data_IF_048942420631
#
_entry.id   IF_048942420631
#
_cell.length_a   1.000
_cell.length_b   1.000
_cell.length_c   1.000
_cell.angle_alpha   90.00
_cell.angle_beta   90.00
_cell.angle_gamma   90.00
#
_symmetry.space_group_name_H-M   'P 1'
#
loop_
_entity.id
_entity.type
_entity.pdbx_description
1 polymer ?
#
# COMPACT_ATOMS: atom_id res chain seq x y z
N UNK A 1 -7.84 -3.44 3.48
CA UNK A 1 -8.51 -2.76 2.11
C UNK A 1 -9.51 -2.83 1.75
N UNK A 2 -10.28 -3.89 1.46
CA UNK A 2 -11.53 -4.42 0.60
C UNK A 2 -12.86 -3.87 1.07
N UNK A 3 -12.76 -4.79 2.60
CA UNK A 3 -14.01 -3.67 3.55
C UNK A 3 -14.03 -2.65 3.82
N UNK A 4 -12.54 -1.88 3.61
CA UNK A 4 -13.01 -0.48 3.73
C UNK A 4 -13.47 0.32 2.85
N UNK A 5 -13.10 -0.34 1.38
CA UNK A 5 -13.46 0.45 0.14
C UNK A 5 -14.81 0.17 0.25
N UNK A 6 -15.38 -1.24 0.33
CA UNK A 6 -17.16 -1.54 0.61
C UNK A 6 -17.58 -0.79 1.37
N UNK A 7 -17.47 -0.27 2.80
CA UNK A 7 -17.53 0.50 3.41
C UNK A 7 -17.75 2.05 3.17
N UNK A 8 -16.69 2.36 2.53
CA UNK A 8 -16.77 3.95 1.49
C UNK A 8 -17.52 3.73 0.59
N UNK A 9 -17.95 2.71 -0.48
CA UNK A 9 -18.68 2.58 -1.87
C UNK A 9 -20.25 2.41 -1.01
N UNK A 10 -20.44 1.96 0.17
CA UNK A 10 -21.90 1.68 0.43
C UNK A 10 -22.67 3.48 1.32
N UNK A 11 -21.37 4.23 1.39
CA UNK A 11 -21.53 5.52 1.91
C UNK A 11 -22.10 6.36 1.09
N UNK A 12 -21.24 5.98 -0.42
CA UNK A 12 -21.70 6.96 -1.64
C UNK A 12 -22.89 6.36 -2.21
N UNK A 13 -23.87 5.40 -2.08
CA UNK A 13 -24.53 4.71 -2.52
C UNK A 13 -25.91 5.13 -2.30
N UNK A 14 -25.77 4.87 -0.11
CA UNK A 14 -26.73 5.26 0.99
C UNK A 14 -27.36 6.92 0.41
N UNK A 15 -28.02 7.49 0.73
CA UNK A 15 -28.60 8.92 0.48
C UNK A 15 -28.38 9.70 1.88
N UNK A 16 -27.03 9.11 2.48
CA UNK A 16 -26.46 10.04 3.79
C UNK A 16 -25.42 10.78 3.36
N UNK A 17 -25.16 11.38 2.39
CA UNK A 17 -24.31 12.20 1.54
C UNK A 17 -25.14 13.70 1.86
N UNK A 18 -26.28 13.55 1.76
CA UNK A 18 -27.18 14.91 1.68
C UNK A 18 -27.09 15.05 2.80
N UNK A 19 -26.70 14.44 4.24
CA UNK A 19 -27.06 15.13 5.53
C UNK A 19 -25.75 16.01 6.20
N UNK A 20 -24.70 15.65 5.62
CA UNK A 20 -22.93 16.03 6.50
C UNK A 20 -22.45 17.57 5.33
N UNK A 21 -23.49 17.41 4.42
CA UNK A 21 -23.50 18.95 3.37
C UNK A 21 -24.27 20.23 4.27
N UNK A 22 -24.08 19.69 5.69
CA UNK A 22 -24.95 21.06 6.05
C UNK A 22 -23.93 21.23 7.26
N UNK A 23 -23.03 20.74 7.43
CA UNK A 23 -21.78 21.40 8.33
C UNK A 23 -20.36 21.88 7.77
N UNK A 24 -19.86 22.88 7.91
CA UNK A 24 -18.86 24.02 7.11
C UNK A 24 -17.29 23.33 7.54
N UNK A 25 -17.50 21.97 6.82
CA UNK A 25 -15.64 21.34 7.26
C UNK A 25 -15.17 21.46 5.87
N UNK A 26 -14.20 22.08 6.34
CA UNK A 26 -13.29 22.16 5.58
C UNK A 26 -12.59 20.87 4.35
N UNK A 27 -12.44 21.39 3.16
CA UNK A 27 -12.42 20.20 2.03
C UNK A 27 -11.05 19.60 2.31
N UNK A 28 -10.23 20.28 3.14
CA UNK A 28 -8.46 19.47 3.73
C UNK A 28 -9.25 18.66 4.50
N UNK A 29 -10.15 18.95 5.61
CA UNK A 29 -10.10 18.29 6.65
C UNK A 29 -11.17 17.09 7.04
N UNK A 30 -12.02 17.15 5.50
CA UNK A 30 -12.28 16.14 5.18
C UNK A 30 -11.61 14.78 4.59
N UNK A 31 -10.68 15.00 3.86
CA UNK A 31 -9.98 14.44 3.00
C UNK A 31 -8.79 13.55 4.03
N UNK A 32 -7.96 14.57 4.75
CA UNK A 32 -7.51 14.05 5.79
C UNK A 32 -7.70 13.54 7.27
N UNK A 33 -9.16 13.83 7.56
CA UNK A 33 -9.65 12.90 8.37
C UNK A 33 -10.11 11.71 7.58
N UNK A 34 -10.42 11.24 6.50
CA UNK A 34 -11.15 10.25 5.76
C UNK A 34 -9.76 9.31 5.42
N UNK A 35 -8.43 9.70 5.09
CA UNK A 35 -7.07 9.30 4.90
C UNK A 35 -6.33 8.38 6.92
N UNK A 36 -7.14 9.65 7.83
CA UNK A 36 -6.37 9.00 9.15
C UNK A 36 -7.33 7.75 9.73
N UNK A 37 -9.06 8.05 9.17
CA UNK A 37 -9.71 6.89 9.72
C UNK A 37 -9.61 5.42 8.87
N UNK A 38 -9.02 5.93 7.73
CA UNK A 38 -8.27 4.69 6.83
C UNK A 38 -7.06 3.79 7.50
N UNK A 39 -6.51 4.94 7.60
CA UNK A 39 -4.39 4.67 8.39
C UNK A 39 -5.33 4.00 9.53
N UNK A 40 -6.08 4.16 10.66
CA UNK A 40 -6.76 3.82 11.88
C UNK A 40 -7.03 2.46 11.79
N UNK A 41 -7.79 2.17 10.56
CA UNK A 41 -8.75 0.54 9.98
C UNK A 41 -7.41 -0.57 9.71
N UNK A 42 -6.56 0.42 8.88
CA UNK A 42 -5.27 -0.59 8.53
C UNK A 42 -4.50 -1.25 9.67
N UNK A 43 -4.29 -0.25 10.55
CA UNK A 43 -3.70 -0.61 11.88
C UNK A 43 -4.17 -1.60 12.98
N UNK A 44 -5.64 -1.63 13.09
CA UNK A 44 -6.17 -2.52 13.57
C UNK A 44 -6.59 -3.97 13.10
N UNK A 45 -6.19 -3.77 11.41
CA UNK A 45 -6.49 -5.00 10.98
C UNK A 45 -5.25 -5.56 10.75
N UNK A 46 -3.90 -4.64 10.69
CA UNK A 46 -2.69 -5.10 10.69
C UNK A 46 -2.03 -5.97 12.08
N UNK A 47 -2.81 -4.93 13.26
CA UNK A 47 -2.40 -5.17 14.50
C UNK A 47 -3.22 -6.94 14.42
N UNK A 48 -4.60 -6.86 14.56
CA UNK A 48 -5.52 -8.66 14.40
C UNK A 48 -4.63 -9.82 13.78
N UNK A 49 -3.95 -9.46 12.22
CA UNK A 49 -3.02 -9.85 11.26
C UNK A 49 -1.46 -10.36 12.35
N UNK A 50 -1.27 -9.64 12.95
CA UNK A 50 0.33 -9.71 13.24
C UNK A 50 0.22 -10.69 14.75
N UNK A 51 -1.22 -10.64 15.87
CA UNK A 51 -1.15 -11.22 16.89
C UNK A 51 -1.61 -12.87 16.27
N UNK A 52 -2.58 -13.33 15.08
CA UNK A 52 -2.82 -14.50 14.31
C UNK A 52 -1.18 -15.22 13.53
N UNK A 53 -0.53 -14.01 13.14
CA UNK A 53 0.84 -14.65 12.52
C UNK A 53 2.02 -14.88 13.72
N UNK A 54 1.96 -14.39 14.76
CA UNK A 54 2.84 -14.99 15.73
C UNK A 54 2.67 -15.58 16.39
N UNK A 55 0.88 -15.61 17.16
CA UNK A 55 0.52 -17.62 16.68
C UNK A 55 0.89 -18.47 15.63
N UNK A 56 0.69 -18.29 14.60
CA UNK A 56 0.78 -19.30 13.54
C UNK A 56 2.50 -19.54 14.01
N UNK A 57 3.44 -19.09 13.87
CA UNK A 57 4.63 -19.22 13.67
C UNK A 57 5.26 -20.17 15.02
N UNK A 58 4.64 -19.21 16.45
CA UNK A 58 5.18 -20.35 17.60
C UNK A 58 4.56 -21.53 17.76
N UNK A 59 3.30 -22.19 17.38
CA UNK A 59 3.31 -23.29 17.39
C UNK A 59 3.66 -24.21 16.15
N UNK A 60 4.47 -23.61 14.90
CA UNK A 60 5.34 -24.47 14.06
C UNK A 60 6.37 -24.42 14.34
N UNK A 61 7.14 -23.24 15.65
CA UNK A 61 7.88 -24.07 16.27
C UNK A 61 7.99 -25.27 17.42
N UNK A 62 7.02 -24.97 17.88
CA UNK A 62 6.67 -26.38 19.02
C UNK A 62 6.49 -27.95 17.82
N UNK A 63 6.14 -27.44 16.98
CA UNK A 63 6.07 -29.04 16.04
C UNK A 63 6.93 -29.54 15.44
N UNK A 64 8.17 -28.48 14.98
CA UNK A 64 8.98 -29.27 13.81
C UNK A 64 10.37 -29.85 14.61
N UNK A 65 10.92 -30.65 14.30
CA UNK A 65 12.33 -31.13 14.66
C UNK A 65 13.76 -30.09 14.85
N UNK A 66 13.37 -29.33 13.80
CA UNK A 66 14.06 -28.35 13.09
C UNK A 66 13.21 -27.38 13.31
N UNK A 67 13.16 -26.43 14.20
CA UNK A 67 12.32 -25.05 14.23
C UNK A 67 13.14 -23.84 13.67
N UNK A 68 12.46 -22.69 12.93
CA UNK A 68 13.52 -22.08 11.91
C UNK A 68 13.81 -20.77 12.87
N UNK A 69 14.90 -20.04 12.67
CA UNK A 69 15.50 -19.43 13.49
C UNK A 69 14.93 -18.38 13.39
N UNK A 70 13.25 -18.15 13.82
CA UNK A 70 13.20 -16.53 13.38
C UNK A 70 13.24 -15.31 14.46
N UNK A 71 13.77 -14.21 14.00
CA UNK A 71 13.99 -13.20 14.70
C UNK A 71 13.26 -12.41 15.22
N UNK A 72 12.31 -12.31 16.29
CA UNK A 72 10.87 -11.31 16.45
C UNK A 72 11.18 -10.09 15.85
N UNK A 73 12.29 -9.34 16.44
CA UNK A 73 13.08 -8.45 15.88
C UNK A 73 12.55 -8.00 14.26
N UNK A 74 13.50 -8.89 13.49
CA UNK A 74 12.85 -8.93 11.97
C UNK A 74 11.57 -9.25 11.78
N UNK A 75 10.76 -9.59 12.27
CA UNK A 75 9.26 -10.00 12.37
C UNK A 75 8.50 -8.75 12.39
N UNK A 76 8.77 -7.94 13.50
CA UNK A 76 8.31 -6.89 13.72
C UNK A 76 8.27 -5.91 12.77
N UNK A 77 9.84 -5.67 12.47
CA UNK A 77 9.72 -4.82 10.65
C UNK A 77 9.03 -5.53 9.86
N UNK A 78 9.26 -6.41 9.59
CA UNK A 78 8.17 -6.75 8.12
C UNK A 78 6.52 -6.76 8.59
N UNK A 79 6.36 -6.13 9.92
CA UNK A 79 4.76 -5.96 9.82
C UNK A 79 4.76 -4.31 9.85
N UNK A 80 5.99 -3.75 10.15
CA UNK A 80 6.03 -1.82 10.00
C UNK A 80 6.23 -2.13 8.65
N UNK A 81 6.66 -2.41 7.45
CA UNK A 81 6.92 -2.61 6.62
C UNK A 81 5.58 -3.12 5.41
N UNK A 82 4.93 -3.84 5.88
CA UNK A 82 3.28 -4.19 5.39
C UNK A 82 1.92 -2.93 5.93
N UNK A 83 2.78 -2.76 6.88
CA UNK A 83 2.05 -1.48 7.00
C UNK A 83 2.16 -0.40 6.39
N UNK A 84 3.25 0.40 6.41
CA UNK A 84 3.56 0.98 5.50
C UNK A 84 3.35 0.75 4.08
N UNK A 85 2.95 -0.13 3.19
CA UNK A 85 2.07 -0.85 1.75
C UNK A 85 1.12 -0.47 1.65
N UNK A 86 -0.05 -0.95 2.78
CA UNK A 86 -0.90 -0.49 3.03
C UNK A 86 -1.59 1.02 3.05
N UNK A 87 -0.32 1.30 4.03
CA UNK A 87 -1.04 3.11 3.98
C UNK A 87 -0.66 4.04 2.91
N UNK A 88 0.77 3.57 1.84
CA UNK A 88 0.92 3.97 0.45
C UNK A 88 -0.09 3.71 -0.25
N UNK A 89 -1.04 2.33 -0.63
CA UNK A 89 -2.27 2.09 -1.33
C UNK A 89 -3.08 2.94 -0.92
N UNK A 90 -3.19 2.94 0.16
CA UNK A 90 -4.20 4.09 0.68
C UNK A 90 -4.12 4.95 0.19
N UNK A 91 -3.19 5.99 0.42
CA UNK A 91 -3.16 7.26 -0.19
C UNK A 91 -3.28 7.37 -1.59
N UNK A 92 -2.86 6.60 -2.26
CA UNK A 92 -3.21 6.22 -3.77
C UNK A 92 -4.59 5.97 -3.97
N UNK A 93 -4.99 5.43 -3.15
CA UNK A 93 -6.75 4.70 -3.41
C UNK A 93 -7.50 6.15 -3.15
N UNK A 94 -7.14 7.12 -1.96
CA UNK A 94 -7.71 8.31 -1.89
C UNK A 94 -7.42 9.30 -3.23
N UNK A 95 -6.20 8.95 -3.35
CA UNK A 95 -6.35 10.08 -4.76
C UNK A 95 -6.63 9.85 -5.64
N UNK A 96 -6.86 8.57 -6.04
CA UNK A 96 -8.57 7.83 -7.44
C UNK A 96 -9.70 8.34 -6.65
N UNK A 97 -10.54 7.98 -5.72
CA UNK A 97 -11.23 8.45 -5.09
C UNK A 97 -11.99 10.26 -5.29
N UNK A 98 -10.68 11.31 -5.20
CA UNK A 98 -10.69 12.43 -5.57
C UNK A 98 -11.09 12.85 -7.18
N UNK A 99 -10.83 12.58 -7.97
CA UNK A 99 -11.21 12.50 -9.70
C UNK A 99 -12.20 11.51 -9.74
N UNK A 100 -12.85 10.62 -9.06
CA UNK A 100 -13.45 9.05 -9.66
C UNK A 100 -14.87 10.04 -9.69
N UNK A 101 -16.02 10.16 -10.86
CA UNK A 101 -17.04 9.62 -10.70
C UNK A 101 -18.10 8.50 -9.88
N UNK A 102 -17.21 7.71 -9.97
CA UNK A 102 -17.72 6.26 -9.52
C UNK A 102 -16.48 5.08 -8.17
N UNK A 103 -17.74 5.07 -7.26
CA UNK A 103 -16.84 4.20 -6.55
C UNK A 103 -16.43 2.96 -7.01
N UNK A 104 -16.52 2.10 -7.98
CA UNK A 104 -16.10 0.89 -8.86
C UNK A 104 -14.52 1.36 -9.34
N UNK A 105 -14.29 2.68 -9.88
CA UNK A 105 -12.94 2.74 -10.73
C UNK A 105 -11.71 2.91 -10.13
N UNK A 106 -12.05 3.93 -8.50
CA UNK A 106 -10.69 3.98 -7.66
C UNK A 106 -10.30 2.45 -7.28
N UNK A 107 -11.38 1.54 -6.64
CA UNK A 107 -10.98 -0.01 -6.42
C UNK A 107 -10.29 -0.35 -7.22
N UNK A 108 -10.53 -0.70 -8.55
CA UNK A 108 -10.42 -0.90 -9.55
C UNK A 108 -8.66 -0.57 -9.97
N UNK A 109 -8.58 0.56 -10.23
CA UNK A 109 -7.35 1.27 -10.35
C UNK A 109 -6.02 0.70 -9.17
N UNK A 110 -6.96 0.51 -7.95
CA UNK A 110 -5.76 0.30 -6.56
C UNK A 110 -5.43 -1.09 -6.56
N UNK A 111 -6.26 -1.94 -7.49
CA UNK A 111 -5.95 -2.90 -7.53
C UNK A 111 -4.80 -3.66 -8.89
N UNK A 112 -5.04 -2.61 -9.49
CA UNK A 112 -3.91 -2.40 -10.49
C UNK A 112 -3.02 -1.57 -10.36
N UNK A 113 -2.70 -0.73 -9.36
CA UNK A 113 -1.41 -0.01 -8.70
C UNK A 113 -0.70 -1.08 -8.10
N UNK A 114 -1.56 -2.14 -7.23
CA UNK A 114 -0.62 -2.68 -6.29
C UNK A 114 -0.27 -3.77 -6.74
N UNK A 115 -0.77 -4.62 -7.95
CA UNK A 115 -0.27 -5.86 -9.10
C UNK A 115 0.73 -5.42 -9.71
N UNK A 116 0.47 -3.93 -10.24
CA UNK A 116 1.69 -3.51 -11.01
C UNK A 116 3.39 -3.21 -10.09
N UNK A 117 2.89 -2.71 -8.96
CA UNK A 117 3.80 -2.40 -8.03
C UNK A 117 4.13 -3.26 -7.32
N UNK A 118 3.88 -4.33 -7.12
CA UNK A 118 4.27 -5.37 -6.73
C UNK A 118 5.17 -6.10 -7.26
N UNK A 119 4.73 -6.43 -8.72
CA UNK A 119 5.53 -6.97 -9.80
C UNK A 119 6.83 -6.19 -10.24
N UNK A 120 6.64 -5.30 -10.34
CA UNK A 120 7.36 -4.10 -11.51
C UNK A 120 8.92 -4.31 -11.00
N UNK A 121 9.30 -4.19 -9.40
CA UNK A 121 10.84 -4.39 -9.09
C UNK A 121 11.15 -6.05 -9.73
N UNK A 122 10.42 -7.24 -9.73
CA UNK A 122 10.98 -8.13 -10.23
C UNK A 122 11.49 -8.60 -11.29
N UNK A 123 10.31 -8.25 -12.63
CA UNK A 123 10.37 -7.93 -13.68
C UNK A 123 11.60 -7.32 -14.11
N UNK A 124 12.12 -5.78 -13.43
CA UNK A 124 12.98 -5.08 -14.10
C UNK A 124 14.41 -5.89 -13.64
N UNK A 125 14.30 -6.84 -12.59
CA UNK A 125 15.59 -7.14 -12.44
C UNK A 125 15.88 -8.61 -13.00
N UNK A 126 14.86 -8.99 -13.41
CA UNK A 126 14.51 -10.47 -14.40
C UNK A 126 15.44 -9.88 -15.99
N UNK A 127 14.65 -8.65 -16.30
CA UNK A 127 15.42 -7.85 -17.72
C UNK A 127 16.50 -7.64 -17.22
N UNK A 128 17.33 -7.01 -16.21
CA UNK A 128 18.48 -6.13 -16.25
C UNK A 128 19.75 -7.76 -16.02
N UNK A 129 18.97 -8.95 -15.92
CA UNK A 129 19.93 -9.88 -15.31
C UNK A 129 20.86 -10.69 -16.30
N UNK A 130 20.26 -10.19 -17.64
CA UNK A 130 20.44 -11.05 -19.34
C UNK A 130 19.86 -12.49 -19.13
N UNK A 131 19.22 -12.77 -17.79
CA UNK A 131 18.33 -14.04 -18.39
C UNK A 131 17.60 -14.32 -19.16
N UNK A 132 17.07 -12.74 -19.41
CA UNK A 132 15.84 -13.31 -20.52
C UNK A 132 16.73 -13.92 -22.25
N UNK A 133 16.65 -15.79 -22.58
CA UNK A 133 17.08 -15.60 -23.51
C UNK A 133 16.61 -15.77 -25.08
N UNK A 134 16.03 -14.58 -24.47
CA UNK A 134 15.22 -14.22 -25.74
C UNK A 134 15.58 -12.35 -25.99
N UNK A 135 15.94 -11.75 -27.00
CA UNK A 135 15.94 -10.19 -27.08
C UNK A 135 14.42 -9.53 -27.19
N UNK A 136 14.70 -9.02 -26.03
CA UNK A 136 13.54 -8.13 -25.09
C UNK A 136 13.05 -7.02 -26.83
N UNK A 137 12.46 -6.18 -27.02
CA UNK A 137 11.76 -5.54 -27.75
C UNK A 137 12.38 -3.96 -26.67
N UNK A 138 12.69 -2.98 -27.60
CA UNK A 138 13.32 -2.06 -26.76
C UNK A 138 12.27 -0.81 -26.13
N UNK A 139 11.04 -1.17 -26.93
CA UNK A 139 9.66 -0.46 -26.36
C UNK A 139 9.25 -1.68 -24.77
N UNK A 140 9.10 -2.58 -24.51
CA UNK A 140 9.05 -3.35 -23.23
C UNK A 140 9.85 -2.90 -22.30
N UNK A 141 11.12 -2.58 -22.43
CA UNK A 141 11.89 -2.43 -21.46
C UNK A 141 12.16 -0.81 -21.33
N UNK A 142 11.42 0.23 -22.26
CA UNK A 142 11.26 1.43 -21.61
C UNK A 142 9.51 1.43 -20.99
N UNK A 143 8.44 0.47 -21.29
CA UNK A 143 7.47 0.81 -20.73
C UNK A 143 7.72 -0.17 -19.24
N UNK A 144 8.18 -1.03 -18.80
CA UNK A 144 8.87 -1.83 -17.53
C UNK A 144 9.37 -0.68 -16.85
N UNK A 145 10.11 0.08 -17.51
CA UNK A 145 11.34 1.40 -16.77
C UNK A 145 10.03 2.36 -16.15
N UNK A 146 9.58 2.37 -17.25
CA UNK A 146 8.36 3.92 -17.43
C UNK A 146 7.12 3.66 -15.60
N UNK A 147 6.87 2.59 -15.47
CA UNK A 147 5.92 1.45 -14.94
C UNK A 147 6.78 1.60 -13.43
N UNK A 148 8.11 1.19 -13.28
CA UNK A 148 9.02 1.39 -12.19
C UNK A 148 8.95 2.57 -11.31
N UNK A 149 8.70 3.40 -12.07
CA UNK A 149 9.20 4.68 -11.60
C UNK A 149 8.03 5.57 -11.31
N UNK A 150 7.05 5.26 -12.26
CA UNK A 150 5.30 5.81 -11.81
C UNK A 150 4.78 5.51 -10.44
N UNK A 151 4.71 4.10 -10.63
CA UNK A 151 4.23 3.33 -9.64
C UNK A 151 4.81 2.95 -8.99
N UNK A 152 4.16 3.33 -7.35
CA UNK A 152 4.88 2.88 -5.85
C UNK A 152 5.58 1.26 -5.87
N UNK A 153 6.78 1.37 -5.61
CA UNK A 153 7.49 -0.16 -5.76
C UNK A 153 7.28 -0.92 -4.47
N UNK A 154 6.16 -1.35 -4.21
CA UNK A 154 5.54 -1.94 -2.69
C UNK A 154 6.58 -3.64 -2.10
N UNK A 155 7.55 -3.45 -3.20
CA UNK A 155 8.53 -4.83 -2.68
C UNK A 155 9.55 -4.50 -1.85
N UNK A 156 9.90 -2.63 -1.80
CA UNK A 156 10.44 -2.39 -1.08
C UNK A 156 10.09 -2.04 0.25
N UNK A 157 8.92 -2.20 0.75
CA UNK A 157 8.63 -2.96 1.86
C UNK A 157 8.42 -4.47 2.87
N UNK A 158 8.67 -5.10 1.55
CA UNK A 158 8.58 -6.26 1.70
C UNK A 158 9.66 -7.12 2.22
N UNK A 159 9.65 -7.18 3.93
CA UNK A 159 10.68 -7.88 4.47
C UNK A 159 10.40 -9.62 5.28
N UNK A 160 9.50 -10.09 4.42
CA UNK A 160 9.14 -11.39 4.94
C UNK A 160 10.22 -12.04 5.08
N UNK A 161 11.04 -12.09 3.84
CA UNK A 161 11.67 -13.05 3.52
C UNK A 161 13.10 -13.22 5.02
N UNK A 162 13.46 -11.65 4.99
CA UNK A 162 14.63 -11.08 6.31
C UNK A 162 13.87 -11.90 7.66
N UNK A 163 12.61 -11.72 7.58
CA UNK A 163 11.99 -12.15 9.15
C UNK A 163 12.09 -13.65 9.11
N UNK A 164 11.58 -14.54 7.96
CA UNK A 164 11.91 -15.82 8.00
C UNK A 164 13.20 -16.75 8.18
N UNK A 165 13.78 -16.18 7.15
CA UNK A 165 15.69 -16.97 7.80
C UNK A 165 16.57 -15.58 8.60
N UNK A 166 16.04 -15.02 9.10
CA UNK A 166 16.70 -14.17 9.83
C UNK A 166 17.60 -13.16 9.44
N UNK A 167 17.73 -13.34 8.27
CA UNK A 167 18.73 -12.27 7.54
C UNK A 167 18.84 -10.68 8.13
N UNK A 168 19.66 -9.78 8.00
CA UNK A 168 20.24 -8.83 8.26
C UNK A 168 19.55 -7.87 7.66
N UNK A 169 18.55 -7.33 8.40
CA UNK A 169 17.99 -6.42 7.61
C UNK A 169 19.25 -4.75 7.61
N UNK A 170 19.66 -3.81 6.73
CA UNK A 170 20.29 -3.05 6.51
C UNK A 170 19.35 -1.57 7.25
N UNK A 171 19.81 -1.18 8.34
CA UNK A 171 18.92 -0.35 8.77
C UNK A 171 18.99 1.23 7.65
N UNK A 172 19.98 1.05 6.82
CA UNK A 172 19.82 2.50 5.48
C UNK A 172 19.05 2.18 4.72
N UNK A 173 18.71 0.78 4.46
CA UNK A 173 17.09 0.25 3.55
C UNK A 173 15.91 0.26 4.09
N UNK A 174 15.91 -0.12 5.77
CA UNK A 174 14.74 0.36 6.48
C UNK A 174 14.39 1.85 6.32
N UNK A 175 15.38 2.30 6.66
CA UNK A 175 15.14 3.83 6.45
C UNK A 175 14.48 4.64 5.57
N UNK A 176 15.38 4.48 4.22
CA UNK A 176 14.71 4.86 3.08
C UNK A 176 13.64 3.87 2.77
N UNK A 177 13.10 2.73 2.78
CA UNK A 177 12.05 2.14 2.65
C UNK A 177 10.78 3.34 3.08
N UNK A 178 10.88 3.28 4.40
CA UNK A 178 10.22 4.46 5.35
C UNK A 178 10.00 5.64 4.59
N UNK A 179 10.81 6.43 4.10
CA UNK A 179 11.29 7.85 3.55
C UNK A 179 10.15 7.96 2.55
N UNK A 180 10.38 6.73 1.85
CA UNK A 180 9.94 6.36 -0.02
C UNK A 180 8.14 6.46 0.56
N UNK A 181 8.00 5.69 1.47
CA UNK A 181 6.46 5.60 1.60
C UNK A 181 5.66 6.43 2.14
N UNK A 182 6.40 7.75 3.14
CA UNK A 182 5.96 8.71 3.46
C UNK A 182 5.97 9.62 2.41
N UNK A 183 6.96 9.60 1.46
CA UNK A 183 6.90 10.74 0.80
C UNK A 183 5.71 10.53 -0.33
N UNK A 184 5.45 9.31 -0.56
CA UNK A 184 4.54 8.82 -1.45
C UNK A 184 2.85 9.39 -1.21
N UNK A 185 2.67 9.09 -0.04
CA UNK A 185 1.60 9.39 1.11
C UNK A 185 1.37 10.74 0.91
N UNK A 186 2.61 11.76 1.52
CA UNK A 186 2.36 13.25 1.21
C UNK A 186 1.84 13.68 -0.13
N UNK A 187 2.52 13.09 -1.52
CA UNK A 187 2.31 13.56 -2.33
C UNK A 187 1.14 13.19 -3.07
N UNK A 188 0.54 12.19 -2.55
CA UNK A 188 -0.56 11.46 -3.09
C UNK A 188 -1.89 12.39 -2.27
N UNK A 189 -1.87 12.45 -0.90
CA UNK A 189 -2.68 13.22 -0.42
C UNK A 189 -2.70 14.37 -0.70
N UNK A 190 -1.84 15.35 -0.80
CA UNK A 190 -1.63 16.80 -1.51
C UNK A 190 -2.29 16.87 -2.90
N UNK A 191 -2.14 15.90 -3.45
CA UNK A 191 -2.40 16.08 -5.18
C UNK A 191 -4.29 16.20 -4.64
N UNK A 192 -4.59 14.75 -3.96
CA UNK A 192 -6.47 14.62 -3.76
C UNK A 192 -6.62 16.15 -2.99
N UNK A 193 -5.81 16.48 -2.15
CA UNK A 193 -6.49 17.57 -2.06
C UNK A 193 -6.49 18.91 -2.76
N UNK A 194 -5.88 19.28 -3.95
CA UNK A 194 -6.06 20.21 -5.17
C UNK A 194 -6.97 19.61 -5.80
N UNK A 195 -7.55 18.77 -6.27
CA UNK A 195 -7.61 17.79 -7.20
C UNK A 195 -9.45 18.04 -6.65
N UNK A 196 -10.14 17.84 -5.45
CA UNK A 196 -10.85 17.97 -4.53
C UNK A 196 -11.43 19.14 -4.60
N UNK A 197 -10.27 20.38 -3.99
CA UNK A 197 -10.81 21.92 -4.61
C UNK A 197 -11.15 22.54 -5.27
N UNK A 198 -10.80 22.10 -6.38
CA UNK A 198 -11.37 22.08 -8.04
C UNK A 198 -12.73 21.36 -8.10
N UNK A 199 -12.97 20.78 -7.73
CA UNK A 199 -14.45 20.05 -7.73
C UNK A 199 -15.49 20.93 -7.10
N UNK A 200 -16.08 21.43 -8.11
CA UNK A 200 -17.61 22.11 -7.17
C UNK A 200 -18.50 21.06 -7.41
N UNK A 201 -19.08 20.74 -6.00
CA UNK A 201 -19.93 19.92 -5.61
C UNK A 201 -21.13 21.14 -5.68
N UNK A 202 -22.14 20.54 -6.56
CA UNK A 202 -23.63 21.30 -7.06
C UNK A 202 -24.23 21.42 -5.48
#
# INVERSE_FOLDING_TARGET
LFLGLNLISSEIDSKANHLVLVQPISRTAYIAGKFIGFVALIGITIFLLSIFASLGTLLTCVGTKHPPNISWCNFAISIIGSFEACVVLGAVTILFTSFATSSILPFLMSCLVYAIGQSTQSVLRYINSGMAKTQLAPSLKFIVKAAYYVFPNFALFDFKAQAIYALKIPAKLFALSIAYGLSYVLISIFLAIIIFEKRDLP
#
